data_IF_985725285366
#
_entry.id   IF_985725285366
#
_cell.length_a   1.000
_cell.length_b   1.000
_cell.length_c   1.000
_cell.angle_alpha   90.00
_cell.angle_beta   90.00
_cell.angle_gamma   90.00
#
_symmetry.space_group_name_H-M   'P 1'
#
loop_
_entity.id
_entity.type
_entity.pdbx_description
1 polymer ?
#
# COMPACT_ATOMS: atom_id res chain seq x y z
N UNK A 1 24.87 7.42 -5.59
CA UNK A 1 23.93 7.79 -4.86
C UNK A 1 23.82 6.88 -3.50
N UNK A 2 23.16 7.91 -2.46
CA UNK A 2 23.36 7.52 -1.06
C UNK A 2 21.48 7.16 -0.96
N UNK A 3 20.93 6.17 -1.36
CA UNK A 3 19.08 6.53 -0.10
C UNK A 3 19.62 6.10 0.93
N UNK A 4 18.34 7.15 1.77
CA UNK A 4 18.26 6.58 3.07
C UNK A 4 17.31 5.34 3.45
N UNK A 5 17.71 4.87 4.77
CA UNK A 5 16.88 3.75 4.80
C UNK A 5 15.32 4.32 5.96
N UNK A 6 14.27 3.48 5.08
CA UNK A 6 13.12 3.96 5.42
C UNK A 6 12.81 3.72 6.91
N UNK A 7 12.37 4.45 7.63
CA UNK A 7 12.17 4.13 9.22
C UNK A 7 10.37 4.29 9.43
N UNK A 8 9.79 4.38 8.20
CA UNK A 8 8.04 4.59 8.85
C UNK A 8 7.61 3.27 9.15
N UNK A 9 6.43 2.87 9.06
CA UNK A 9 5.50 1.93 8.98
C UNK A 9 6.41 0.98 7.23
N UNK A 10 6.82 -0.08 7.70
CA UNK A 10 7.61 -1.13 7.06
C UNK A 10 6.61 -2.00 6.57
N UNK A 11 5.54 -2.89 5.35
CA UNK A 11 4.81 -4.04 4.97
C UNK A 11 5.97 -5.04 5.31
N UNK A 12 5.65 -6.11 6.21
CA UNK A 12 6.24 -7.13 6.17
C UNK A 12 5.33 -8.71 6.23
N UNK A 13 5.93 -9.96 5.37
CA UNK A 13 5.12 -10.91 5.50
C UNK A 13 3.71 -10.45 4.52
N UNK A 14 3.83 -9.70 3.33
CA UNK A 14 2.47 -9.36 2.59
C UNK A 14 2.75 -9.97 1.49
N UNK A 15 1.72 -10.45 1.45
CA UNK A 15 0.68 -11.31 0.13
C UNK A 15 1.83 -10.84 -1.09
N UNK A 16 1.42 -11.15 -2.06
CA UNK A 16 2.03 -11.07 -3.34
C UNK A 16 1.24 -9.94 -4.36
N UNK A 17 -0.02 -9.82 -3.79
CA UNK A 17 -1.13 -8.75 -4.39
C UNK A 17 -0.81 -7.85 -3.83
N UNK A 18 -0.58 -7.55 -2.59
CA UNK A 18 -0.33 -6.86 -1.68
C UNK A 18 1.06 -5.47 -2.15
N UNK A 19 1.78 -5.43 -3.23
CA UNK A 19 2.28 -4.45 -3.32
C UNK A 19 2.83 -4.87 -5.01
N UNK A 20 3.49 -3.75 -5.71
CA UNK A 20 4.20 -3.28 -6.99
C UNK A 20 4.95 -4.24 -7.08
N UNK A 21 5.34 -4.22 -8.21
CA UNK A 21 6.62 -4.90 -8.75
C UNK A 21 7.04 -4.22 -10.40
N UNK A 22 8.42 -3.69 -10.40
CA UNK A 22 9.20 -3.70 -11.65
C UNK A 22 9.55 -5.16 -11.86
N UNK A 23 9.04 -5.19 -13.24
CA UNK A 23 9.35 -6.57 -13.96
C UNK A 23 9.91 -6.18 -15.70
N UNK A 24 10.87 -7.08 -16.18
CA UNK A 24 10.98 -6.98 -17.88
C UNK A 24 9.58 -7.66 -18.41
N UNK A 25 8.97 -7.36 -19.32
CA UNK A 25 7.86 -7.13 -20.01
C UNK A 25 7.59 -6.46 -21.34
N UNK A 26 6.54 -7.14 -21.86
CA UNK A 26 5.75 -5.73 -23.18
C UNK A 26 4.38 -5.35 -22.27
N UNK A 27 4.33 -3.85 -22.76
CA UNK A 27 3.08 -3.24 -22.30
C UNK A 27 2.20 -3.57 -23.12
N UNK A 28 1.36 -2.60 -22.86
CA UNK A 28 -0.06 -2.95 -23.95
C UNK A 28 0.39 -2.35 -25.39
N UNK A 29 0.56 -1.37 -25.24
CA UNK A 29 1.74 -0.57 -26.27
C UNK A 29 2.78 -1.19 -27.00
N UNK A 30 3.18 -2.38 -26.67
CA UNK A 30 4.06 -3.04 -27.54
C UNK A 30 5.72 -3.03 -27.35
N UNK A 31 5.86 -2.28 -26.02
CA UNK A 31 7.29 -1.78 -26.05
C UNK A 31 8.00 -2.89 -24.95
N UNK A 32 9.18 -3.42 -24.88
CA UNK A 32 9.89 -4.23 -24.50
C UNK A 32 10.45 -3.96 -23.25
N UNK A 33 10.67 -3.96 -22.41
CA UNK A 33 11.24 -2.70 -21.42
C UNK A 33 10.94 -3.13 -20.01
N UNK A 34 11.34 -2.40 -19.14
CA UNK A 34 10.98 -2.79 -17.55
C UNK A 34 9.63 -2.18 -17.22
N UNK A 35 8.19 -2.54 -16.92
CA UNK A 35 7.11 -2.38 -16.89
C UNK A 35 7.11 -1.98 -15.38
N UNK A 36 5.86 -1.42 -14.64
CA UNK A 36 5.49 -1.64 -13.66
C UNK A 36 4.14 -2.60 -13.62
N UNK A 37 4.10 -3.69 -12.84
CA UNK A 37 3.58 -4.40 -12.58
C UNK A 37 2.67 -4.74 -11.26
N UNK A 38 1.34 -5.19 -11.39
CA UNK A 38 0.49 -5.30 -10.19
C UNK A 38 0.31 -6.67 -10.72
N UNK A 39 -0.25 -7.46 -9.53
CA UNK A 39 -1.02 -8.80 -9.46
C UNK A 39 -2.10 -8.52 -9.12
N UNK A 40 -3.40 -8.82 -10.04
CA UNK A 40 -4.67 -7.73 -9.32
C UNK A 40 -5.54 -9.63 -9.75
N UNK A 41 -6.32 -10.27 -8.19
CA UNK A 41 -7.17 -10.85 -8.03
C UNK A 41 -8.48 -10.10 -7.68
N UNK A 42 -9.25 -11.25 -9.45
CA UNK A 42 -11.08 -11.00 -9.71
C UNK A 42 -11.75 -11.50 -8.20
N UNK A 43 -12.86 -11.29 -9.04
CA UNK A 43 -14.19 -11.68 -7.95
C UNK A 43 -14.34 -13.22 -8.67
N UNK A 44 -13.78 -13.95 -9.85
CA UNK A 44 -14.25 -15.24 -10.20
C UNK A 44 -13.04 -15.98 -10.24
N UNK A 45 -12.19 -15.55 -9.89
CA UNK A 45 -11.28 -16.03 -8.34
C UNK A 45 -9.82 -16.08 -9.94
N UNK A 46 -10.47 -15.54 -10.85
CA UNK A 46 -8.82 -15.19 -11.69
C UNK A 46 -7.80 -14.23 -11.02
N UNK A 47 -6.56 -14.75 -11.57
CA UNK A 47 -5.68 -14.10 -10.90
C UNK A 47 -4.81 -12.97 -12.49
N UNK A 48 -4.70 -12.00 -12.25
CA UNK A 48 -4.59 -10.93 -13.43
C UNK A 48 -3.17 -9.96 -13.39
N UNK A 49 -2.20 -10.55 -14.72
CA UNK A 49 -0.93 -9.65 -14.19
C UNK A 49 -1.28 -8.37 -15.42
N UNK A 50 -1.25 -7.27 -14.47
CA UNK A 50 -1.77 -5.99 -15.36
C UNK A 50 -0.43 -5.42 -15.16
N UNK A 51 -0.03 -4.80 -16.57
CA UNK A 51 1.82 -4.03 -16.48
C UNK A 51 1.33 -2.72 -17.31
N UNK A 52 1.99 -2.01 -16.81
CA UNK A 52 2.27 -0.36 -17.89
C UNK A 52 3.35 -0.02 -17.90
N UNK A 53 4.27 0.67 -19.30
CA UNK A 53 5.14 1.34 -19.11
C UNK A 53 4.87 2.73 -19.30
N UNK A 54 3.86 3.44 -18.73
CA UNK A 54 3.93 4.70 -18.58
C UNK A 54 4.64 5.76 -17.50
N UNK A 55 5.46 4.48 -16.80
CA UNK A 55 6.06 5.21 -15.32
C UNK A 55 7.45 5.16 -15.54
N UNK A 56 8.54 5.54 -16.24
CA UNK A 56 10.11 5.30 -16.74
C UNK A 56 10.41 5.70 -15.51
N UNK A 57 10.24 6.88 -15.16
CA UNK A 57 10.95 7.81 -13.93
C UNK A 57 10.23 7.06 -12.47
N UNK A 58 9.12 6.62 -12.04
CA UNK A 58 9.06 5.27 -11.19
C UNK A 58 10.00 4.18 -10.80
N UNK A 59 9.73 3.31 -12.55
CA UNK A 59 11.27 2.37 -13.00
C UNK A 59 12.68 2.89 -12.67
N UNK A 60 13.16 3.95 -12.67
CA UNK A 60 14.55 4.75 -12.23
C UNK A 60 14.49 4.81 -11.07
N UNK A 61 13.79 5.41 -10.43
CA UNK A 61 13.57 5.65 -8.93
C UNK A 61 14.25 4.30 -8.23
N UNK A 62 13.19 3.05 -8.28
CA UNK A 62 13.60 1.95 -7.64
C UNK A 62 14.45 1.32 -8.10
N UNK A 63 14.99 1.66 -9.85
CA UNK A 63 16.03 0.52 -9.97
C UNK A 63 17.26 1.51 -9.11
N UNK A 64 17.12 2.69 -9.34
CA UNK A 64 18.63 3.24 -8.58
C UNK A 64 19.04 3.22 -7.35
N UNK A 65 17.70 2.42 -6.52
CA UNK A 65 17.83 2.25 -4.90
C UNK A 65 18.73 0.53 -5.03
N UNK A 66 18.14 -0.38 -6.09
CA UNK A 66 18.56 -1.69 -5.93
C UNK A 66 20.04 -1.90 -6.63
N UNK A 67 20.15 -0.87 -7.60
CA UNK A 67 21.68 -1.24 -8.15
C UNK A 67 22.69 -0.47 -7.27
N UNK A 68 21.86 0.56 -6.48
CA UNK A 68 22.96 1.58 -5.42
C UNK A 68 23.63 0.09 -4.26
N UNK A 69 22.81 -0.42 -4.10
CA UNK A 69 23.05 -1.79 -3.26
C UNK A 69 23.37 -2.65 -3.51
N UNK A 70 24.12 -3.08 -5.32
CA UNK A 70 24.47 -4.21 -5.46
C UNK A 70 22.96 -5.38 -6.05
N UNK A 71 22.22 -4.93 -5.68
CA UNK A 71 21.15 -5.81 -6.18
C UNK A 71 20.74 -5.89 -7.54
N UNK A 72 20.39 -6.93 -8.15
CA UNK A 72 19.73 -6.52 -9.59
C UNK A 72 18.53 -5.80 -9.80
N UNK A 73 18.38 -4.89 -11.03
CA UNK A 73 17.35 -4.06 -11.04
C UNK A 73 16.37 -5.37 -11.10
N UNK A 74 14.99 -4.18 -10.98
CA UNK A 74 13.58 -4.59 -11.03
C UNK A 74 13.50 -5.30 -9.76
N UNK A 75 11.97 -5.79 -9.34
CA UNK A 75 11.43 -6.35 -8.25
C UNK A 75 10.73 -5.23 -7.54
N UNK A 76 10.40 -6.02 -6.24
CA UNK A 76 8.85 -5.25 -5.81
C UNK A 76 9.12 -3.68 -4.80
N UNK A 77 8.26 -3.01 -4.91
CA UNK A 77 8.46 -1.51 -4.13
C UNK A 77 7.02 -1.31 -3.68
N UNK A 78 6.45 -0.72 -2.74
CA UNK A 78 5.57 0.22 -2.60
C UNK A 78 5.29 2.06 -2.54
N UNK A 79 4.52 2.01 -2.78
CA UNK A 79 4.14 3.62 -2.50
C UNK A 79 3.06 3.89 -1.38
N UNK A 80 3.28 4.46 -0.38
CA UNK A 80 2.94 4.81 0.75
C UNK A 80 1.51 6.09 0.54
N UNK A 81 1.27 6.07 1.99
CA UNK A 81 -0.16 7.59 1.80
C UNK A 81 0.46 8.57 1.29
N UNK A 82 1.64 9.02 1.98
CA UNK A 82 2.64 10.06 1.34
C UNK A 82 3.08 10.06 -0.07
N UNK A 83 3.04 9.15 -0.93
CA UNK A 83 3.17 9.08 -2.24
C UNK A 83 4.96 8.72 -2.17
N UNK A 84 5.56 8.17 -0.90
CA UNK A 84 6.69 8.01 -0.81
C UNK A 84 7.06 6.10 -1.36
N UNK A 85 8.19 6.22 -2.23
CA UNK A 85 8.61 5.00 -2.69
C UNK A 85 9.30 3.91 -2.02
N UNK A 86 8.83 2.91 -1.29
CA UNK A 86 9.87 2.35 -0.79
C UNK A 86 10.28 0.83 -1.20
N UNK A 87 11.27 1.01 -0.78
CA UNK A 87 12.04 -0.12 -1.66
C UNK A 87 12.89 -1.39 -0.65
N UNK A 88 11.92 -2.70 -0.62
CA UNK A 88 12.75 -3.62 0.20
C UNK A 88 13.95 -4.28 -0.77
N UNK A 89 14.85 -4.99 0.49
CA UNK A 89 16.07 -5.35 -0.02
C UNK A 89 15.47 -6.87 0.20
N UNK A 90 15.92 -7.07 -0.97
CA UNK A 90 16.25 -8.92 -1.20
C UNK A 90 17.11 -9.73 -0.44
N UNK A 91 16.44 -10.50 0.80
CA UNK A 91 17.47 -10.94 1.93
C UNK A 91 17.48 -10.33 3.30
N UNK A 92 16.91 -9.05 3.06
CA UNK A 92 16.98 -7.91 4.64
C UNK A 92 15.89 -8.17 4.59
N UNK A 93 15.82 -7.46 6.48
CA UNK A 93 14.32 -6.69 6.21
C UNK A 93 14.29 -5.01 6.55
N UNK A 94 15.40 -4.52 5.54
CA UNK A 94 15.79 -2.96 5.54
C UNK A 94 14.94 -2.72 4.26
N UNK A 95 14.26 -1.39 4.43
CA UNK A 95 13.94 -0.87 3.35
C UNK A 95 13.97 0.33 2.87
N UNK A 96 14.40 1.04 1.84
CA UNK A 96 15.24 2.43 1.42
C UNK A 96 13.86 3.19 0.62
N UNK A 97 13.99 4.70 1.26
CA UNK A 97 13.35 5.44 0.62
C UNK A 97 14.25 5.39 -1.13
N UNK A 98 12.96 5.58 -2.05
CA UNK A 98 13.85 6.19 -3.44
C UNK A 98 13.59 7.08 -3.59
N UNK A 99 12.26 8.17 -2.54
CA UNK A 99 11.60 9.38 -3.04
C UNK A 99 10.17 9.73 -3.15
N UNK A 100 9.65 10.53 -3.53
CA UNK A 100 8.29 10.47 -3.97
C UNK A 100 7.84 10.47 -5.38
N UNK A 101 6.64 9.97 -5.78
CA UNK A 101 6.14 9.53 -6.82
C UNK A 101 4.77 10.14 -7.06
N UNK A 102 4.56 11.39 -7.36
CA UNK A 102 2.96 11.77 -7.02
C UNK A 102 1.87 11.37 -8.36
N UNK A 103 2.72 11.17 -9.80
CA UNK A 103 1.20 10.39 -10.91
C UNK A 103 0.77 8.97 -10.44
N UNK A 104 -0.49 8.45 -10.64
CA UNK A 104 -1.36 7.51 -10.34
C UNK A 104 -0.84 6.52 -10.94
N UNK A 105 -1.22 5.65 -10.10
CA UNK A 105 -0.81 3.92 -10.57
C UNK A 105 -1.92 3.75 -11.60
N UNK A 106 -2.07 3.14 -12.81
CA UNK A 106 -3.54 2.99 -13.42
C UNK A 106 -3.05 1.75 -14.64
N UNK A 107 -3.61 0.23 -14.70
CA UNK A 107 -3.46 -0.75 -15.33
C UNK A 107 -4.70 -0.60 -15.83
N UNK A 108 -4.51 -0.82 -17.30
CA UNK A 108 -5.24 -1.58 -18.28
C UNK A 108 -5.14 -3.02 -18.43
N UNK A 109 -6.40 -3.75 -18.39
CA UNK A 109 -6.87 -5.33 -18.79
C UNK A 109 -8.01 -5.47 -19.05
N UNK A 110 -8.12 -6.28 -20.11
CA UNK A 110 -9.14 -6.08 -20.94
C UNK A 110 -10.33 -5.09 -20.96
N UNK A 111 -9.89 -4.12 -21.17
CA UNK A 111 -10.50 -2.94 -21.26
C UNK A 111 -11.02 -1.87 -19.68
N UNK A 112 -10.75 -3.32 -18.89
CA UNK A 112 -11.17 -2.14 -17.52
C UNK A 112 -9.71 -1.24 -17.47
N UNK A 113 -9.94 -0.31 -16.35
CA UNK A 113 -9.10 0.18 -15.84
C UNK A 113 -8.71 -0.20 -14.00
N UNK A 114 -7.66 -1.06 -13.40
CA UNK A 114 -7.58 -1.25 -12.62
C UNK A 114 -6.60 -0.13 -11.41
N UNK A 115 -7.04 0.52 -10.47
CA UNK A 115 -6.01 1.22 -10.04
C UNK A 115 -6.63 1.37 -8.17
N UNK A 116 -6.35 2.22 -7.22
CA UNK A 116 -5.98 2.29 -6.06
C UNK A 116 -7.47 3.19 -5.58
N UNK A 117 -7.87 3.62 -6.80
CA UNK A 117 -9.26 4.88 -6.20
C UNK A 117 -10.05 4.13 -5.70
N UNK A 118 -11.37 4.74 -5.07
CA UNK A 118 -12.71 3.99 -4.67
C UNK A 118 -13.68 4.07 -5.55
N UNK A 119 -12.81 3.09 -6.68
CA UNK A 119 -14.30 2.83 -7.77
C UNK A 119 -14.19 1.82 -8.28
N UNK A 120 -15.62 1.40 -8.74
CA UNK A 120 -15.49 -0.09 -9.11
C UNK A 120 -15.04 -0.56 -10.82
N UNK A 121 -14.92 -1.35 -11.37
CA UNK A 121 -14.61 -2.09 -12.61
C UNK A 121 -15.15 -1.09 -13.67
N UNK A 122 -15.91 -0.36 -13.82
CA UNK A 122 -16.86 0.31 -14.36
C UNK A 122 -16.83 2.34 -13.94
N UNK A 123 -15.57 2.28 -13.08
CA UNK A 123 -15.44 3.59 -12.69
C UNK A 123 -16.06 4.07 -12.14
N UNK A 124 -17.15 3.75 -11.50
CA UNK A 124 -18.09 4.43 -10.66
C UNK A 124 -17.69 4.23 -8.94
N UNK A 125 -18.33 6.00 -8.16
CA UNK A 125 -17.41 5.82 -6.77
C UNK A 125 -18.29 4.56 -6.10
N UNK A 126 -17.17 4.22 -5.22
CA UNK A 126 -17.35 3.23 -4.44
C UNK A 126 -18.00 3.86 -2.61
N UNK A 127 -19.02 3.67 -1.89
CA UNK A 127 -19.08 4.05 -0.77
C UNK A 127 -18.37 3.09 0.60
N UNK A 128 -17.99 3.89 1.87
CA UNK A 128 -17.71 3.21 2.96
C UNK A 128 -18.61 1.88 2.76
N UNK A 129 -18.21 0.40 3.38
CA UNK A 129 -19.14 -0.20 3.82
C UNK A 129 -19.09 -1.44 2.37
N UNK A 130 -18.99 -0.92 0.87
CA UNK A 130 -19.11 -1.38 -0.06
C UNK A 130 -18.25 -2.45 -0.35
N UNK A 131 -18.09 -3.78 -1.00
CA UNK A 131 -16.55 -4.34 -1.08
C UNK A 131 -15.67 -3.45 -2.23
N UNK A 132 -14.28 -3.87 -1.86
CA UNK A 132 -13.03 -3.05 -2.38
C UNK A 132 -12.87 -3.89 -3.40
N UNK A 133 -13.07 -3.35 -4.58
CA UNK A 133 -12.34 -3.99 -5.69
C UNK A 133 -11.44 -3.83 -6.29
N UNK A 134 -10.47 -2.38 -6.25
CA UNK A 134 -9.52 -1.82 -6.06
C UNK A 134 -8.43 -3.21 -6.22
N UNK A 135 -6.93 -3.16 -6.52
CA UNK A 135 -5.65 -3.64 -5.96
C UNK A 135 -5.22 -3.50 -4.33
N UNK A 136 -4.64 -4.81 -4.20
CA UNK A 136 -4.32 -4.62 -2.89
C UNK A 136 -2.68 -4.31 -2.48
N UNK A 137 -2.11 -3.56 -2.67
CA UNK A 137 -1.23 -2.71 -3.04
C UNK A 137 -1.77 -1.26 -1.90
N UNK A 138 -0.71 -1.64 -0.52
CA UNK A 138 -0.99 -0.42 0.54
C UNK A 138 -0.49 -0.59 1.77
N UNK A 139 0.12 0.11 2.76
CA UNK A 139 0.42 0.37 3.73
C UNK A 139 -0.21 -0.82 4.89
N UNK A 140 -0.07 -1.71 5.78
CA UNK A 140 -0.40 -2.38 6.54
C UNK A 140 -0.46 -1.90 7.84
N UNK A 141 -1.79 -1.72 8.02
CA UNK A 141 -2.38 -0.85 9.78
C UNK A 141 -2.90 -1.95 10.68
N UNK A 142 -2.79 -1.71 11.72
CA UNK A 142 -3.74 -2.18 12.91
C UNK A 142 -4.68 -1.31 13.79
N UNK A 143 -6.25 -1.84 13.88
CA UNK A 143 -7.15 -1.34 14.45
C UNK A 143 -7.10 -2.12 15.74
N UNK A 144 -7.44 -1.30 16.62
CA UNK A 144 -7.44 -2.16 17.93
C UNK A 144 -8.59 -2.12 18.25
N UNK A 145 -8.59 -3.26 18.91
CA UNK A 145 -10.32 -3.95 19.23
C UNK A 145 -10.92 -2.50 20.24
N UNK A 146 -12.20 -3.03 19.75
CA UNK A 146 -13.09 -1.54 20.27
C UNK A 146 -12.71 -0.16 19.14
N UNK A 147 -12.21 0.19 18.51
CA UNK A 147 -12.19 1.36 17.76
C UNK A 147 -11.23 2.27 18.14
N UNK A 148 -10.49 1.75 19.72
CA UNK A 148 -10.02 2.53 20.27
C UNK A 148 -9.09 3.55 19.77
N UNK A 149 -7.56 2.83 19.32
CA UNK A 149 -6.85 3.68 18.43
C UNK A 149 -6.48 2.43 17.47
N UNK A 150 -5.20 3.26 16.82
CA UNK A 150 -4.66 2.70 15.18
C UNK A 150 -3.57 2.40 15.93
N UNK A 151 -2.46 1.53 15.61
CA UNK A 151 -0.93 0.99 15.55
C UNK A 151 -0.50 0.25 14.45
N UNK A 152 0.85 0.42 14.60
CA UNK A 152 1.86 -0.19 13.44
C UNK A 152 3.04 -0.83 14.32
N UNK A 153 3.89 -1.48 13.79
CA UNK A 153 4.98 -1.65 14.61
C UNK A 153 5.84 -1.71 13.26
N UNK A 154 7.26 -1.32 14.02
CA UNK A 154 8.57 -0.49 13.45
C UNK A 154 10.09 -1.43 14.00
N UNK A 155 10.72 -1.78 13.81
CA UNK A 155 12.11 -2.09 13.91
C UNK A 155 13.24 -1.44 13.91
N UNK A 156 13.13 -0.76 14.56
CA UNK A 156 14.45 0.32 14.41
C UNK A 156 15.93 -0.38 14.44
N UNK A 157 15.92 -1.30 14.75
CA UNK A 157 17.58 -2.23 15.21
C UNK A 157 17.11 -3.67 15.00
N UNK A 158 18.09 -4.40 14.69
CA UNK A 158 17.89 -6.16 14.79
C UNK A 158 17.26 -5.87 16.36
N UNK A 159 16.05 -6.87 16.19
CA UNK A 159 15.46 -7.91 17.40
C UNK A 159 15.12 -6.78 18.56
N UNK A 160 14.41 -5.45 17.93
CA UNK A 160 14.08 -4.48 18.49
C UNK A 160 12.54 -4.16 17.89
N UNK A 161 11.73 -4.23 18.54
CA UNK A 161 10.35 -4.16 17.73
C UNK A 161 9.24 -2.83 19.19
N UNK A 162 9.68 -1.64 17.69
CA UNK A 162 8.85 -0.58 18.52
C UNK A 162 6.90 0.02 18.13
N UNK A 163 6.36 -0.11 18.97
CA UNK A 163 4.95 -0.10 18.60
C UNK A 163 4.77 1.67 18.29
N UNK A 164 4.02 2.24 17.39
CA UNK A 164 3.25 3.22 16.97
C UNK A 164 2.23 3.59 17.11
N UNK A 165 1.62 4.30 17.94
CA UNK A 165 -0.16 4.10 18.08
C UNK A 165 -0.45 6.23 17.76
N UNK A 166 -1.33 5.90 16.77
CA UNK A 166 -1.94 7.11 16.48
C UNK A 166 -2.58 8.26 17.40
N UNK A 167 -3.09 7.55 18.74
CA UNK A 167 -3.14 8.37 19.88
C UNK A 167 -2.01 9.35 20.40
N UNK A 168 -0.94 8.73 20.23
CA UNK A 168 0.77 9.61 20.69
C UNK A 168 1.13 11.02 19.76
N UNK A 169 0.70 10.54 18.57
CA UNK A 169 0.57 11.06 17.59
C UNK A 169 -0.09 12.41 17.44
N UNK A 170 -1.44 12.46 17.81
CA UNK A 170 -2.42 13.60 17.30
C UNK A 170 -3.16 13.70 18.42
N UNK A 171 -2.86 12.36 19.56
CA UNK A 171 -3.90 12.66 20.72
C UNK A 171 -4.98 11.95 20.55
N UNK A 172 -5.21 11.45 22.27
CA UNK A 172 -6.61 10.12 21.69
C UNK A 172 -7.90 10.53 21.35
N UNK A 173 -8.38 11.71 21.76
CA UNK A 173 -9.67 12.14 21.05
C UNK A 173 -9.80 11.75 19.70
N UNK A 174 -8.69 12.63 19.13
CA UNK A 174 -8.34 13.16 17.58
C UNK A 174 -8.36 11.03 16.79
N UNK A 175 -7.45 10.50 17.74
CA UNK A 175 -6.75 9.38 16.90
C UNK A 175 -8.39 8.10 17.20
N UNK A 176 -9.16 8.35 18.42
CA UNK A 176 -10.61 7.46 18.50
C UNK A 176 -11.17 7.93 17.40
N UNK A 177 -11.32 9.36 17.16
CA UNK A 177 -12.36 9.60 16.00
C UNK A 177 -12.03 9.07 14.76
N UNK A 178 -10.82 9.05 14.43
CA UNK A 178 -10.64 8.00 12.82
C UNK A 178 -10.46 6.74 13.35
N UNK A 179 -10.12 6.20 14.63
CA UNK A 179 -10.49 4.55 14.39
C UNK A 179 -11.66 4.44 14.32
N UNK A 180 -12.58 4.77 15.26
CA UNK A 180 -13.86 4.86 15.48
C UNK A 180 -14.83 4.79 13.86
N UNK A 181 -14.51 5.76 13.06
CA UNK A 181 -14.41 5.46 11.52
C UNK A 181 -14.70 4.48 10.85
N UNK A 182 -13.25 3.88 10.97
CA UNK A 182 -13.06 2.35 10.21
C UNK A 182 -13.68 1.58 11.26
N UNK A 183 -13.55 1.37 12.49
CA UNK A 183 -14.78 0.71 13.08
C UNK A 183 -16.36 0.62 12.86
N UNK A 184 -16.79 1.69 12.20
CA UNK A 184 -18.10 1.84 11.74
C UNK A 184 -18.30 0.61 10.62
N UNK A 185 -17.15 0.44 9.84
CA UNK A 185 -17.76 -0.65 8.79
C UNK A 185 -16.92 -1.73 8.94
N UNK A 186 -15.52 -1.58 9.30
CA UNK A 186 -15.07 -3.22 9.73
C UNK A 186 -15.55 -3.76 10.86
N UNK A 187 -16.33 -3.34 11.72
CA UNK A 187 -16.67 -3.96 13.22
C UNK A 187 -15.78 -3.59 14.09
N UNK A 188 -15.76 -3.70 15.59
CA UNK A 188 -15.20 -4.02 16.80
C UNK A 188 -13.97 -5.16 17.15
N UNK A 189 -14.11 -5.88 16.50
CA UNK A 189 -12.98 -6.76 16.63
C UNK A 189 -11.44 -6.25 16.33
N UNK A 190 -11.40 -5.55 15.55
CA UNK A 190 -9.91 -4.86 15.55
C UNK A 190 -9.63 -5.28 14.35
N UNK A 191 -8.24 -5.91 14.46
CA UNK A 191 -7.59 -6.30 13.04
C UNK A 191 -6.66 -5.35 12.01
N UNK A 192 -6.13 -5.93 11.11
CA UNK A 192 -5.46 -5.30 9.90
C UNK A 192 -6.58 -4.66 8.99
N UNK A 193 -6.05 -3.51 8.52
CA UNK A 193 -6.33 -2.74 7.28
C UNK A 193 -5.57 -2.41 6.49
N UNK A 194 -5.29 -1.85 5.53
CA UNK A 194 -4.82 -0.83 4.46
C UNK A 194 -4.80 0.19 4.12
N UNK A 195 -3.77 0.97 4.06
CA UNK A 195 -4.00 2.50 3.58
C UNK A 195 -3.00 2.51 1.74
N UNK A 196 -3.65 2.99 1.14
CA UNK A 196 -3.13 3.39 -0.42
C UNK A 196 -2.24 4.72 -0.36
N UNK A 197 -1.80 4.34 -1.71
CA UNK A 197 -1.38 6.14 -2.46
C UNK A 197 -2.76 6.95 -2.28
N UNK A 198 -3.56 6.96 -2.55
CA UNK A 198 -4.49 7.93 -2.60
C UNK A 198 -5.53 7.79 -1.85
N UNK A 199 -4.75 7.21 -0.34
CA UNK A 199 -5.13 7.87 0.92
C UNK A 199 -6.64 6.51 1.56
N UNK A 200 -6.88 5.77 0.28
CA UNK A 200 -7.96 4.90 0.86
C UNK A 200 -7.89 3.99 2.02
N UNK A 201 -8.52 3.63 2.38
CA UNK A 201 -8.60 2.24 3.71
C UNK A 201 -9.59 1.46 2.91
N UNK A 202 -9.17 0.13 2.99
CA UNK A 202 -9.97 -0.95 2.75
C UNK A 202 -9.42 -1.98 4.14
N UNK A 203 -10.02 -2.96 3.81
CA UNK A 203 -9.87 -4.01 4.79
C UNK A 203 -10.24 -5.48 4.73
N UNK A 204 -9.29 -6.26 5.31
CA UNK A 204 -10.37 -8.05 4.91
C UNK A 204 -11.71 -7.86 5.95
N UNK A 205 -12.37 -8.48 5.64
CA UNK A 205 -13.59 -8.99 6.56
C UNK A 205 -13.93 -10.40 6.47
N UNK A 206 -13.21 -11.46 7.21
CA UNK A 206 -13.65 -12.83 7.39
C UNK A 206 -15.39 -12.80 7.27
N UNK A 207 -15.73 -13.36 6.35
CA UNK A 207 -17.11 -14.33 6.07
C UNK A 207 -16.63 -15.90 6.24
N UNK A 208 -17.59 -16.71 6.29
CA UNK A 208 -17.50 -18.38 6.91
C UNK A 208 -16.56 -19.28 6.22
N UNK A 209 -16.43 -19.03 5.06
CA UNK A 209 -15.24 -19.30 4.00
C UNK A 209 -14.90 -18.89 2.95
N UNK A 210 -14.62 -17.43 3.36
CA UNK A 210 -13.39 -16.43 2.55
C UNK A 210 -13.51 -15.01 2.75
N UNK A 211 -12.58 -14.30 2.28
CA UNK A 211 -12.25 -13.25 2.91
C UNK A 211 -12.20 -12.19 1.71
N UNK A 212 -13.27 -10.91 2.02
CA UNK A 212 -13.79 -10.21 1.08
C UNK A 212 -12.98 -8.54 1.95
N UNK A 213 -12.67 -8.16 0.51
CA UNK A 213 -12.19 -6.74 1.39
C UNK A 213 -13.42 -5.82 1.24
N UNK A 214 -13.25 -4.72 2.26
CA UNK A 214 -14.08 -3.64 2.34
C UNK A 214 -13.49 -2.34 2.22
N UNK A 215 -14.15 -1.42 1.41
CA UNK A 215 -13.85 0.03 1.48
C UNK A 215 -14.34 0.78 2.86
N UNK A 216 -13.67 1.32 3.33
CA UNK A 216 -13.47 2.01 4.97
C UNK A 216 -13.60 3.50 4.74
N UNK A 217 -13.52 4.06 3.56
CA UNK A 217 -13.45 5.46 3.26
C UNK A 217 -12.28 6.23 3.25
N UNK A 218 -11.43 7.12 3.83
CA UNK A 218 -10.38 8.06 3.22
C UNK A 218 -9.00 8.42 4.50
N UNK A 219 -8.22 8.39 4.44
CA UNK A 219 -7.39 8.93 5.53
C UNK A 219 -7.54 10.49 5.19
N UNK A 220 -7.36 11.64 6.47
CA UNK A 220 -6.74 12.57 6.28
C UNK A 220 -5.56 13.01 6.74
N UNK A 221 -4.58 13.82 6.12
CA UNK A 221 -3.24 13.26 6.65
C UNK A 221 -2.55 13.87 7.91
N UNK A 222 -3.86 15.35 7.85
CA UNK A 222 -3.77 15.94 9.42
C UNK A 222 -4.30 15.51 10.53
N UNK A 223 -5.08 14.29 10.56
CA UNK A 223 -5.17 13.56 11.37
C UNK A 223 -4.69 12.18 11.40
N UNK A 224 -3.35 11.80 10.88
CA UNK A 224 -2.85 10.92 11.01
C UNK A 224 -1.26 10.72 11.33
N UNK A 225 -0.62 9.58 11.22
CA UNK A 225 1.06 9.57 11.46
C UNK A 225 1.75 10.49 10.70
N UNK A 226 2.91 11.32 11.08
CA UNK A 226 3.33 11.94 10.92
C UNK A 226 4.14 11.43 9.25
N UNK A 227 3.81 12.04 8.99
CA UNK A 227 5.17 11.93 7.26
C UNK A 227 6.52 11.11 7.52
N UNK A 228 6.84 10.00 7.67
CA UNK A 228 8.48 9.35 7.90
C UNK A 228 9.52 10.43 7.03
N UNK A 229 10.36 10.29 7.73
CA UNK A 229 11.88 11.10 7.07
C UNK A 229 11.16 13.06 6.24
N UNK A 230 10.40 13.30 7.42
CA UNK A 230 10.00 14.74 7.24
C UNK A 230 10.80 15.80 7.99
N UNK A 231 11.92 15.65 7.36
CA UNK A 231 13.08 16.62 8.17
C UNK A 231 13.58 17.72 7.19
#
# INVERSE_FOLDING_TARGET
>A
MTFPRFEGNCPRNVSKDAKYSIRTGSSAQGHSGPVVALIYESEDDERWHAATDEHPELVNMVNAVKTSLGQPPNGAFYINEYKQVIVPVAGSSEYFLAGTYEPPLRFEFEGKVISGEAVDLEGNPISPGDTWIGPHPGIRYKLCAGGRDIEYSMFPRPNVEKRMKLSKAIGPERAQKVASGIMAVKGGAGGRFYVNEFLNVFAPLKEEWDTRYVYCGRVVLDEWFPKPHDH
#
